data_IF_657253689810
#
_entry.id   IF_657253689810
#
_cell.length_a   1.000
_cell.length_b   1.000
_cell.length_c   1.000
_cell.angle_alpha   90.00
_cell.angle_beta   90.00
_cell.angle_gamma   90.00
#
_symmetry.space_group_name_H-M   'P 1'
#
loop_
_entity.id
_entity.type
_entity.pdbx_description
1 polymer ?
#
# COMPACT_ATOMS: atom_id res chain seq x y z
N UNK A 1 -1.85 20.40 3.81
CA UNK A 1 -1.06 20.98 5.09
C UNK A 1 -1.81 22.20 5.10
N UNK A 2 -2.76 22.10 5.38
CA UNK A 2 -3.66 23.65 5.51
C UNK A 2 -4.35 22.84 6.87
N UNK A 3 -3.77 22.78 8.10
CA UNK A 3 -4.28 22.27 8.90
C UNK A 3 -5.99 23.20 10.02
N UNK A 4 -6.39 23.67 9.59
CA UNK A 4 -7.85 24.36 9.79
C UNK A 4 -9.41 23.99 9.02
N UNK A 5 -9.20 22.78 8.62
CA UNK A 5 -10.61 22.27 8.06
C UNK A 5 -10.79 21.06 8.96
N UNK A 6 -11.39 20.69 9.85
CA UNK A 6 -12.16 19.23 9.87
C UNK A 6 -12.63 18.88 8.88
N UNK A 7 -12.19 17.78 7.72
CA UNK A 7 -12.82 16.92 7.31
C UNK A 7 -14.48 16.96 7.27
N UNK A 8 -15.26 17.26 6.75
CA UNK A 8 -16.29 16.75 6.82
C UNK A 8 -16.51 15.72 7.38
N UNK A 9 -16.60 14.35 7.77
CA UNK A 9 -17.35 12.91 7.70
C UNK A 9 -18.54 13.81 7.47
N UNK A 10 -19.17 13.09 6.58
CA UNK A 10 -20.40 13.31 6.06
C UNK A 10 -20.96 12.04 6.89
N UNK A 11 -21.76 11.72 7.18
CA UNK A 11 -22.67 10.73 7.95
C UNK A 11 -23.15 9.72 6.67
N UNK A 12 -22.39 9.10 6.39
CA UNK A 12 -22.43 8.00 4.91
C UNK A 12 -22.57 7.05 6.30
N UNK A 13 -24.23 6.46 6.39
CA UNK A 13 -24.06 5.17 6.79
C UNK A 13 -22.76 4.46 6.30
N UNK A 14 -21.31 4.54 7.25
CA UNK A 14 -20.49 3.52 6.63
C UNK A 14 -20.74 2.52 7.32
N UNK A 15 -21.33 1.48 7.03
CA UNK A 15 -21.49 0.21 7.07
C UNK A 15 -20.93 -0.33 6.14
N UNK A 16 -19.55 -0.45 5.80
CA UNK A 16 -18.74 -1.24 5.39
C UNK A 16 -17.50 -1.18 4.58
N UNK A 17 -16.75 -0.16 5.32
CA UNK A 17 -15.32 -0.37 5.07
C UNK A 17 -15.27 -1.31 6.14
N UNK A 18 -14.11 -2.39 5.84
CA UNK A 18 -13.90 -3.33 6.69
C UNK A 18 -13.48 -3.26 7.88
N UNK A 19 -13.82 -3.29 8.90
CA UNK A 19 -13.56 -2.44 10.32
C UNK A 19 -12.30 -3.49 10.51
N UNK A 20 -11.92 -4.10 9.65
CA UNK A 20 -10.70 -4.88 10.12
C UNK A 20 -10.08 -5.02 8.88
N UNK A 21 -9.83 -3.81 8.17
CA UNK A 21 -8.42 -3.54 7.42
C UNK A 21 -7.27 -3.03 8.21
N UNK A 22 -6.96 -4.04 9.24
CA UNK A 22 -6.03 -4.41 10.56
C UNK A 22 -4.80 -5.06 10.51
N UNK A 23 -5.01 -5.61 8.45
CA UNK A 23 -3.81 -6.55 8.22
C UNK A 23 -3.08 -5.76 7.56
N UNK A 24 -2.12 -6.38 7.90
CA UNK A 24 0.10 -5.78 7.10
C UNK A 24 -0.49 -6.06 5.41
N UNK A 25 -0.98 -7.40 5.77
CA UNK A 25 -1.23 -7.68 4.02
C UNK A 25 -2.49 -7.99 3.48
N UNK A 26 -2.61 -8.01 2.34
CA UNK A 26 -3.68 -8.09 1.60
C UNK A 26 -4.07 -9.73 0.41
N UNK A 27 -3.87 -10.84 0.34
CA UNK A 27 -4.25 -11.57 0.32
C UNK A 27 -2.63 -12.37 -0.89
N UNK A 28 -2.77 -13.45 -0.53
CA UNK A 28 -3.45 -14.71 -0.22
C UNK A 28 -3.19 -15.41 1.39
N UNK A 29 -2.60 -14.25 1.84
CA UNK A 29 -2.42 -14.30 3.55
C UNK A 29 -2.84 -14.30 4.32
N UNK A 30 -3.95 -14.89 5.02
CA UNK A 30 -4.52 -14.66 6.08
C UNK A 30 -3.68 -14.14 7.60
N UNK A 31 -3.42 -13.31 7.35
CA UNK A 31 -2.46 -12.85 8.60
C UNK A 31 -3.29 -11.59 9.64
N UNK A 32 -3.02 -12.22 10.99
CA UNK A 32 -3.78 -11.04 11.65
C UNK A 32 -3.35 -10.03 12.05
N UNK A 33 -3.70 -9.21 13.25
CA UNK A 33 -2.95 -7.90 13.14
C UNK A 33 -1.60 -7.22 13.72
N UNK A 34 -0.86 -6.58 13.35
CA UNK A 34 0.16 -5.89 14.13
C UNK A 34 -0.25 -5.27 15.89
N UNK A 35 0.61 -5.52 16.63
CA UNK A 35 0.78 -5.09 17.51
C UNK A 35 2.17 -4.63 18.07
N UNK A 36 1.98 -2.97 18.23
CA UNK A 36 3.22 -2.56 18.90
C UNK A 36 3.64 -3.17 19.97
N UNK A 37 4.57 -3.32 20.69
CA UNK A 37 5.53 -3.78 21.95
C UNK A 37 5.19 -3.57 22.99
N UNK A 38 4.21 -1.68 23.31
CA UNK A 38 3.56 -1.74 24.10
C UNK A 38 1.68 -2.01 24.31
N UNK A 39 1.38 -3.06 23.44
CA UNK A 39 0.18 -3.81 23.23
C UNK A 39 -0.56 -2.66 22.06
N UNK A 40 -0.47 -1.67 21.72
CA UNK A 40 -0.84 -0.89 20.80
C UNK A 40 -1.22 -1.44 19.61
N UNK A 41 -2.67 -1.20 19.06
CA UNK A 41 -3.21 -2.14 17.66
C UNK A 41 -2.79 -1.01 16.65
N UNK A 42 -1.69 -1.75 15.62
CA UNK A 42 -1.64 -0.59 14.29
C UNK A 42 -2.84 -0.81 13.34
N UNK A 43 -2.96 0.43 13.13
CA UNK A 43 -4.36 1.00 11.85
C UNK A 43 -3.59 0.67 10.83
N UNK A 44 -4.06 0.49 9.61
CA UNK A 44 -3.87 0.80 8.12
C UNK A 44 -4.82 1.72 7.47
N UNK A 45 -4.31 2.59 7.05
CA UNK A 45 -5.28 3.50 6.15
C UNK A 45 -5.14 3.37 4.40
N UNK A 46 -5.67 3.04 3.47
CA UNK A 46 -5.44 3.19 2.22
C UNK A 46 -6.14 4.54 1.87
N UNK A 47 -5.48 4.70 0.89
CA UNK A 47 -5.92 6.45 0.41
C UNK A 47 -5.77 6.56 -1.21
N UNK A 48 -6.39 7.28 -1.80
CA UNK A 48 -5.82 7.71 -3.23
C UNK A 48 -6.25 9.12 -3.14
N UNK A 49 -5.39 10.07 -4.24
CA UNK A 49 -5.29 11.26 -4.56
C UNK A 49 -6.49 11.25 -5.03
N UNK A 50 -6.88 12.92 -5.45
CA UNK A 50 -8.08 13.50 -6.26
C UNK A 50 -8.44 12.98 -7.04
N UNK A 51 -7.30 13.21 -8.67
CA UNK A 51 -7.38 12.42 -9.73
C UNK A 51 -7.62 11.15 -9.72
N UNK A 52 -6.96 10.24 -9.18
CA UNK A 52 -7.38 8.97 -8.95
C UNK A 52 -8.97 8.45 -8.80
N UNK A 53 -9.19 8.61 -7.59
CA UNK A 53 -10.52 9.46 -6.99
C UNK A 53 -11.70 9.34 -8.34
N UNK A 54 -11.54 10.91 -8.73
CA UNK A 54 -12.34 11.00 -9.96
C UNK A 54 -12.27 10.63 -11.29
N UNK A 55 -11.14 9.66 -11.45
CA UNK A 55 -11.10 8.15 -12.50
C UNK A 55 -12.06 7.19 -12.19
N UNK A 56 -12.31 6.82 -10.80
CA UNK A 56 -12.44 5.83 -10.28
C UNK A 56 -14.39 6.03 -10.04
N UNK A 57 -14.69 7.46 -9.86
CA UNK A 57 -15.84 7.60 -10.26
C UNK A 57 -16.67 7.93 -11.61
N UNK A 58 -16.01 8.49 -12.36
CA UNK A 58 -16.16 8.53 -13.35
C UNK A 58 -16.55 7.73 -14.21
N UNK A 59 -15.31 6.45 -14.36
CA UNK A 59 -15.65 5.43 -14.99
C UNK A 59 -16.43 4.09 -14.04
N UNK A 60 -17.11 4.71 -12.92
CA UNK A 60 -17.93 4.09 -11.86
C UNK A 60 -17.43 2.76 -11.33
N UNK A 61 -15.87 2.80 -11.76
CA UNK A 61 -14.95 1.84 -11.31
C UNK A 61 -14.92 1.25 -9.75
N UNK A 62 -15.77 1.46 -9.06
CA UNK A 62 -16.49 1.19 -7.52
C UNK A 62 -17.38 0.63 -7.52
N UNK A 63 -17.90 -0.36 -8.65
CA UNK A 63 -19.01 -0.94 -8.87
C UNK A 63 -18.40 -2.12 -9.79
N UNK A 64 -18.39 -3.26 -9.41
CA UNK A 64 -17.80 -4.99 -9.90
C UNK A 64 -18.12 -4.89 -11.41
N UNK A 65 -19.46 -4.37 -11.62
CA UNK A 65 -20.01 -4.82 -13.15
C UNK A 65 -19.85 -4.12 -13.96
N UNK A 66 -19.43 -2.42 -13.66
CA UNK A 66 -19.13 -1.64 -14.82
C UNK A 66 -17.38 -2.61 -15.20
N UNK A 67 -16.80 -2.65 -13.68
CA UNK A 67 -15.15 -3.32 -13.92
C UNK A 67 -15.25 -4.38 -15.33
N UNK A 68 -16.52 -5.46 -14.81
CA UNK A 68 -16.23 -6.85 -15.62
C UNK A 68 -16.76 -6.39 -17.17
N UNK A 69 -17.85 -4.95 -17.37
CA UNK A 69 -18.36 -4.99 -18.62
C UNK A 69 -16.90 -4.18 -19.32
N UNK A 70 -16.68 -4.00 -18.56
CA UNK A 70 -15.07 -2.84 -19.35
C UNK A 70 -14.11 -3.71 -19.74
N UNK A 71 -14.02 -5.11 -18.87
CA UNK A 71 -12.72 -5.69 -19.11
C UNK A 71 -13.33 -6.73 -20.29
N UNK A 72 -14.82 -7.19 -20.69
CA UNK A 72 -15.29 -7.69 -21.54
C UNK A 72 -15.74 -6.75 -22.98
N UNK A 73 -15.86 -5.50 -22.92
CA UNK A 73 -15.80 -4.28 -24.39
C UNK A 73 -13.96 -4.66 -24.84
N UNK A 74 -12.96 -4.58 -24.21
CA UNK A 74 -12.06 -4.56 -24.19
C UNK A 74 -11.68 -5.86 -25.04
N UNK A 75 -11.53 -7.06 -24.17
CA UNK A 75 -11.39 -8.34 -25.19
C UNK A 75 -12.15 -8.67 -26.75
N UNK A 76 -13.06 -8.01 -26.24
CA UNK A 76 -13.92 -8.32 -27.45
C UNK A 76 -13.55 -7.43 -28.59
N UNK A 77 -12.11 -7.35 -29.21
CA UNK A 77 -11.95 -6.83 -30.17
C UNK A 77 -12.67 -5.24 -30.38
N UNK A 78 -13.65 -5.15 -30.01
CA UNK A 78 -13.49 -3.74 -29.74
C UNK A 78 -12.45 -2.81 -29.30
N UNK A 79 -11.46 -2.22 -30.15
CA UNK A 79 -10.54 -1.20 -29.90
C UNK A 79 -10.91 -0.24 -28.57
N UNK A 80 -11.90 -0.18 -28.15
CA UNK A 80 -12.19 1.15 -26.83
C UNK A 80 -10.58 0.78 -25.89
N UNK A 81 -10.19 1.24 -26.26
CA UNK A 81 -8.56 1.55 -25.89
C UNK A 81 -8.67 2.61 -24.88
N UNK A 82 -9.96 2.95 -24.51
CA UNK A 82 -10.12 3.96 -23.67
C UNK A 82 -10.52 3.13 -22.08
N UNK A 83 -11.13 2.18 -22.45
CA UNK A 83 -11.12 0.85 -21.07
C UNK A 83 -10.16 0.77 -19.99
N UNK A 84 -10.10 0.89 -19.04
CA UNK A 84 -8.97 1.16 -18.02
C UNK A 84 -7.80 2.01 -18.51
N UNK A 85 -8.25 3.01 -19.16
CA UNK A 85 -7.02 4.08 -19.88
C UNK A 85 -6.37 4.68 -18.48
N UNK A 86 -5.69 4.90 -18.09
CA UNK A 86 -4.45 5.20 -17.22
C UNK A 86 -4.61 6.66 -17.32
N UNK A 87 -5.29 7.68 -16.43
CA UNK A 87 -5.86 8.94 -16.03
C UNK A 87 -4.51 9.60 -17.08
N UNK A 88 -4.75 10.82 -17.71
CA UNK A 88 -3.66 11.19 -18.67
C UNK A 88 -3.45 12.35 -17.50
N UNK A 89 -1.85 12.75 -17.47
CA UNK A 89 -1.14 13.49 -16.76
C UNK A 89 -1.13 14.79 -17.66
N UNK A 90 -0.96 16.06 -16.67
CA UNK A 90 -0.25 17.00 -17.84
C UNK A 90 -1.36 17.93 -17.75
N UNK A 91 -1.78 18.87 -18.88
CA UNK A 91 -2.08 19.85 -19.17
C UNK A 91 -3.86 19.54 -18.94
N UNK A 92 -4.64 19.69 -17.46
CA UNK A 92 -6.28 19.26 -18.35
C UNK A 92 -6.83 19.73 -19.27
N UNK A 93 -6.77 20.70 -19.79
CA UNK A 93 -7.70 21.62 -20.58
C UNK A 93 -7.52 20.61 -22.08
N UNK A 94 -6.55 19.58 -22.35
CA UNK A 94 -6.32 18.94 -23.30
C UNK A 94 -6.96 17.60 -23.45
N UNK A 95 -7.07 16.70 -22.10
CA UNK A 95 -7.04 15.31 -22.62
C UNK A 95 -7.79 14.34 -21.55
N UNK A 96 -8.73 14.83 -20.89
CA UNK A 96 -9.98 14.15 -20.04
C UNK A 96 -11.06 15.36 -19.13
N UNK A 97 -11.94 14.98 -19.75
CA UNK A 97 -13.50 15.96 -18.73
C UNK A 97 -13.19 15.73 -17.68
N UNK A 98 -13.41 14.29 -16.91
CA UNK A 98 -12.98 13.88 -15.51
C UNK A 98 -12.40 15.06 -14.58
N UNK A 99 -10.84 15.58 -15.67
CA UNK A 99 -9.73 16.04 -14.45
C UNK A 99 -10.13 17.52 -14.28
N UNK A 100 -10.97 18.30 -15.54
CA UNK A 100 -11.41 19.54 -15.68
C UNK A 100 -11.00 20.57 -15.09
N UNK A 101 -12.25 19.82 -13.81
CA UNK A 101 -12.72 20.35 -12.66
C UNK A 101 -12.21 20.53 -11.68
N UNK A 102 -10.90 20.03 -11.14
CA UNK A 102 -9.70 19.57 -10.63
C UNK A 102 -9.03 20.74 -10.54
N UNK A 103 -8.34 21.20 -9.39
CA UNK A 103 -7.40 22.30 -9.34
C UNK A 103 -5.88 21.70 -9.72
N UNK A 104 -5.35 22.44 -9.91
CA UNK A 104 -3.86 21.76 -10.89
C UNK A 104 -3.15 20.69 -10.44
N UNK A 105 -2.62 21.04 -8.62
CA UNK A 105 -1.99 20.49 -7.84
C UNK A 105 -2.83 18.86 -7.84
N UNK A 106 -4.07 18.81 -7.73
CA UNK A 106 -4.55 17.83 -8.13
C UNK A 106 -4.80 16.70 -9.08
N UNK A 107 -3.83 17.06 -10.59
CA UNK A 107 -3.96 16.61 -11.40
C UNK A 107 -2.66 16.11 -11.98
N UNK A 108 -1.99 15.14 -10.95
CA UNK A 108 -1.47 14.77 -10.68
C UNK A 108 -0.78 13.21 -11.64
N UNK A 109 -1.25 12.72 -12.00
CA UNK A 109 -2.14 11.23 -12.11
C UNK A 109 -2.40 10.17 -11.24
N UNK A 110 -2.70 9.00 -11.16
CA UNK A 110 -2.52 8.38 -10.04
C UNK A 110 -1.91 8.13 -8.96
N UNK A 111 -1.94 8.46 -7.60
CA UNK A 111 -1.45 8.32 -6.76
C UNK A 111 -2.38 7.28 -5.82
N UNK A 112 -1.50 5.83 -4.89
CA UNK A 112 -1.90 5.47 -4.11
C UNK A 112 -0.71 5.02 -2.66
N UNK A 113 -1.77 5.24 -1.86
CA UNK A 113 -0.97 5.73 -0.75
C UNK A 113 -1.69 4.74 0.76
N UNK A 114 -0.51 3.46 1.08
CA UNK A 114 -0.90 2.80 2.13
C UNK A 114 0.09 3.13 3.12
N UNK A 115 -0.90 3.37 4.47
CA UNK A 115 -0.12 4.04 5.62
C UNK A 115 -0.32 3.22 6.63
N UNK A 116 0.46 2.92 7.73
CA UNK A 116 0.70 2.01 8.90
C UNK A 116 0.43 3.29 10.30
N UNK A 117 -0.44 3.16 11.15
CA UNK A 117 -0.49 4.23 12.46
C UNK A 117 -0.63 3.11 13.82
N UNK A 118 0.81 3.62 14.61
CA UNK A 118 0.24 3.21 15.93
C UNK A 118 -0.52 4.08 16.82
N UNK A 119 -1.42 3.17 18.10
CA UNK A 119 -1.28 4.44 19.05
C UNK A 119 -0.77 5.35 19.94
N UNK A 120 -1.10 6.91 20.07
CA UNK A 120 0.18 7.07 20.66
C UNK A 120 -0.39 7.70 22.19
N UNK A 121 0.46 7.57 23.33
CA UNK A 121 -0.03 7.88 24.83
C UNK A 121 1.25 9.50 24.92
N UNK A 122 0.48 10.19 25.19
CA UNK A 122 1.09 12.08 25.36
C UNK A 122 1.77 11.63 26.43
N UNK A 123 1.71 10.64 27.67
CA UNK A 123 2.39 10.47 28.88
C UNK A 123 4.10 9.65 28.52
N UNK A 124 3.44 8.49 27.41
CA UNK A 124 4.74 7.55 27.58
C UNK A 124 5.10 7.79 26.31
N UNK A 125 4.97 8.44 25.18
CA UNK A 125 5.53 8.42 23.68
C UNK A 125 6.28 9.64 23.67
N UNK A 126 6.79 9.91 23.00
CA UNK A 126 8.01 11.41 22.18
C UNK A 126 7.20 11.38 20.96
N UNK A 127 6.10 12.22 21.20
CA UNK A 127 4.88 12.45 20.00
C UNK A 127 5.57 13.66 19.36
N UNK A 128 6.51 14.05 19.47
CA UNK A 128 7.02 14.87 18.48
C UNK A 128 7.72 14.05 17.58
N UNK A 129 8.04 12.90 17.58
CA UNK A 129 8.82 12.46 16.87
C UNK A 129 8.39 11.53 15.82
N UNK A 130 6.97 11.77 15.65
CA UNK A 130 5.98 11.49 14.86
C UNK A 130 5.16 12.43 13.69
N UNK A 131 5.02 11.90 12.78
CA UNK A 131 3.45 12.63 12.12
C UNK A 131 2.19 12.05 12.75
N UNK A 132 1.45 13.00 13.18
CA UNK A 132 0.67 12.30 14.16
C UNK A 132 -1.03 13.15 13.54
N UNK A 133 -1.92 12.75 13.97
CA UNK A 133 -3.69 12.84 14.04
C UNK A 133 -4.24 12.21 14.55
N UNK A 134 -5.39 12.87 15.17
CA UNK A 134 -6.78 12.31 15.81
C UNK A 134 -7.23 11.21 14.72
N UNK A 135 -7.25 10.26 14.54
CA UNK A 135 -8.26 9.10 13.97
C UNK A 135 -9.84 8.70 14.46
N UNK A 136 -10.74 8.55 13.69
CA UNK A 136 -11.83 7.55 14.55
C UNK A 136 -11.63 6.61 13.95
N UNK A 137 -11.05 5.64 14.78
CA UNK A 137 -10.45 4.14 15.40
C UNK A 137 -11.95 3.10 15.40
N UNK A 138 -13.24 3.43 15.41
CA UNK A 138 -14.58 3.15 16.10
C UNK A 138 -15.57 3.52 16.43
N UNK A 139 -16.61 2.95 17.03
CA UNK A 139 -17.32 3.51 17.96
C UNK A 139 -17.38 2.73 18.81
N UNK A 140 -17.70 3.68 19.91
CA UNK A 140 -18.05 2.83 21.43
C UNK A 140 -19.21 3.85 22.00
N UNK A 141 -20.46 3.12 22.20
CA UNK A 141 -21.23 3.63 22.96
C UNK A 141 -22.21 4.22 21.98
N UNK A 142 -21.75 4.14 21.01
CA UNK A 142 -22.49 5.34 19.93
C UNK A 142 -22.12 6.19 19.47
N UNK A 143 -21.04 6.85 20.05
CA UNK A 143 -20.22 7.59 19.82
C UNK A 143 -18.34 7.20 19.11
N UNK A 144 -18.03 8.25 18.05
CA UNK A 144 -17.11 7.90 17.50
C UNK A 144 -15.64 8.03 18.54
N UNK A 145 -14.85 6.50 18.20
CA UNK A 145 -14.05 6.72 19.09
C UNK A 145 -12.56 7.30 18.82
N UNK A 146 -12.24 8.30 19.22
CA UNK A 146 -11.15 9.17 18.74
C UNK A 146 -9.56 8.77 19.29
N UNK A 147 -8.70 8.09 18.76
CA UNK A 147 -7.80 8.10 19.27
C UNK A 147 -6.56 8.79 18.16
N UNK A 148 -5.11 9.38 19.11
CA UNK A 148 -4.17 9.86 18.38
C UNK A 148 -3.28 8.84 17.97
N UNK A 149 -2.52 9.23 17.04
CA UNK A 149 -2.14 7.81 16.33
C UNK A 149 -0.73 8.70 15.54
N UNK A 150 0.07 8.06 15.51
CA UNK A 150 1.38 8.09 14.77
C UNK A 150 1.65 7.40 13.59
N UNK A 151 2.07 8.19 12.64
CA UNK A 151 2.73 7.10 11.22
C UNK A 151 4.16 6.70 11.39
N UNK A 152 3.73 5.46 11.76
CA UNK A 152 5.27 4.05 11.71
C UNK A 152 5.70 3.79 10.27
N UNK A 153 4.81 3.60 9.06
CA UNK A 153 4.92 3.53 7.81
C UNK A 153 3.91 3.79 6.98
N UNK A 154 4.70 4.05 5.84
CA UNK A 154 3.78 4.85 4.30
C UNK A 154 4.37 3.75 3.20
N UNK A 155 3.54 3.36 2.15
CA UNK A 155 3.49 2.97 0.84
C UNK A 155 3.09 4.44 0.18
N UNK A 156 3.74 4.53 -0.82
CA UNK A 156 3.71 5.59 -2.09
C UNK A 156 3.70 4.65 -3.16
N UNK A 157 2.62 4.56 -3.90
CA UNK A 157 2.65 3.83 -5.27
C UNK A 157 2.24 5.18 -6.08
N UNK A 158 2.93 5.42 -7.46
CA UNK A 158 2.56 6.46 -8.10
C UNK A 158 2.86 6.04 -9.32
N UNK A 159 1.88 6.58 -10.45
CA UNK A 159 2.47 6.68 -11.81
C UNK A 159 3.19 7.83 -12.68
N UNK A 160 3.92 7.60 -12.72
CA UNK A 160 4.96 9.00 -13.31
C UNK A 160 5.32 8.99 -14.82
N UNK A 161 5.39 9.82 -15.80
CA UNK A 161 5.67 9.89 -16.98
C UNK A 161 7.07 10.02 -17.05
N UNK A 162 7.80 9.90 -15.94
CA UNK A 162 9.30 10.10 -16.27
C UNK A 162 9.91 9.27 -15.59
N UNK A 163 9.09 8.17 -15.49
CA UNK A 163 9.73 6.82 -15.62
C UNK A 163 10.60 6.59 -17.00
N UNK A 164 11.97 7.53 -16.99
CA UNK A 164 12.45 7.46 -18.49
C UNK A 164 13.56 6.43 -18.69
N UNK A 165 12.44 5.23 -19.40
CA UNK A 165 13.41 4.11 -19.85
C UNK A 165 14.01 4.76 -21.73
N UNK A 166 15.61 4.93 -21.29
CA UNK A 166 16.09 5.46 -22.51
C UNK A 166 16.19 4.29 -23.76
N UNK A 167 15.70 3.21 -23.69
CA UNK A 167 15.39 2.17 -24.85
C UNK A 167 13.76 2.31 -25.33
N UNK A 168 12.95 2.25 -24.78
CA UNK A 168 11.75 2.34 -24.74
C UNK A 168 10.62 3.77 -25.47
N UNK A 169 11.64 4.92 -25.17
CA UNK A 169 10.69 6.42 -24.99
C UNK A 169 9.55 6.23 -23.57
N UNK A 170 9.11 7.43 -24.00
CA UNK A 170 8.67 8.39 -22.63
C UNK A 170 7.33 7.03 -21.93
N UNK A 171 7.51 5.97 -21.80
CA UNK A 171 6.17 5.15 -21.64
C UNK A 171 6.10 5.25 -20.35
N UNK A 172 5.26 5.87 -19.05
CA UNK A 172 5.28 6.07 -17.94
C UNK A 172 5.08 5.05 -17.11
N UNK A 173 5.94 5.45 -15.63
CA UNK A 173 5.58 4.02 -14.86
C UNK A 173 5.19 4.01 -13.38
N UNK A 174 4.98 3.31 -13.34
CA UNK A 174 5.41 2.75 -11.65
C UNK A 174 6.05 3.03 -10.95
N UNK A 175 6.33 3.91 -9.57
CA UNK A 175 7.43 4.36 -8.58
C UNK A 175 6.35 3.80 -7.71
N UNK A 176 7.25 2.80 -6.67
CA UNK A 176 6.77 2.34 -5.57
C UNK A 176 7.51 2.90 -4.49
N UNK A 177 7.65 3.63 -3.36
CA UNK A 177 8.17 4.21 -2.46
C UNK A 177 8.08 3.86 -1.55
N UNK A 178 8.74 3.55 -0.40
CA UNK A 178 8.41 2.60 0.92
C UNK A 178 9.49 3.79 2.22
N UNK A 179 8.37 3.69 2.80
CA UNK A 179 9.20 4.57 4.27
C UNK A 179 8.89 4.34 5.65
N UNK A 180 10.04 4.29 6.47
CA UNK A 180 9.25 4.02 7.59
C UNK A 180 9.75 5.14 8.58
N UNK A 181 9.12 4.79 10.13
CA UNK A 181 9.49 5.70 10.96
C UNK A 181 10.86 4.99 11.61
N UNK A 182 11.70 6.00 12.09
CA UNK A 182 13.09 5.30 12.63
C UNK A 182 13.23 4.32 13.61
N UNK A 183 11.90 4.54 14.76
CA UNK A 183 12.32 3.92 16.00
C UNK A 183 11.43 2.38 15.73
N UNK A 184 11.21 2.10 14.19
CA UNK A 184 10.37 0.93 14.19
C UNK A 184 11.05 -0.41 14.80
N UNK A 185 12.01 -0.62 14.33
CA UNK A 185 13.01 -2.16 15.06
C UNK A 185 14.04 -1.56 15.73
N UNK A 186 14.64 -0.79 15.60
CA UNK A 186 16.20 -0.05 16.47
C UNK A 186 15.95 0.39 17.22
N UNK A 187 16.69 0.73 18.33
CA UNK A 187 16.75 1.63 19.55
C UNK A 187 17.46 2.58 18.56
N UNK A 188 17.15 4.17 19.27
CA UNK A 188 17.63 5.27 18.80
C UNK A 188 17.84 6.10 19.97
N UNK A 189 18.49 7.17 20.01
CA UNK A 189 18.81 7.80 20.89
C UNK A 189 18.08 9.49 20.58
N UNK A 190 17.68 9.86 21.96
CA UNK A 190 16.66 11.24 21.58
C UNK A 190 17.82 12.41 21.63
N UNK A 191 17.25 13.60 21.63
CA UNK A 191 18.66 15.03 21.56
C UNK A 191 18.60 15.18 23.16
N UNK A 192 17.99 14.57 23.78
CA UNK A 192 17.95 15.00 25.38
C UNK A 192 18.91 13.67 26.14
N UNK A 193 19.54 12.83 24.75
CA UNK A 193 20.35 11.13 25.55
C UNK A 193 19.66 9.92 25.87
N UNK A 194 17.95 10.55 25.97
CA UNK A 194 16.92 9.31 26.62
C UNK A 194 16.98 8.65 25.20
N UNK A 195 16.77 6.83 25.26
CA UNK A 195 17.16 5.99 24.93
C UNK A 195 15.63 5.58 24.29
N UNK A 196 14.78 5.70 23.03
CA UNK A 196 14.11 5.68 22.36
C UNK A 196 14.12 4.10 22.51
N UNK A 197 13.29 2.82 22.86
CA UNK A 197 12.58 1.75 22.76
C UNK A 197 12.00 1.57 21.34
N UNK A 198 12.58 0.69 20.45
CA UNK A 198 11.89 0.14 19.16
C UNK A 198 10.08 0.04 19.38
N UNK A 199 9.51 0.21 18.44
CA UNK A 199 7.87 0.51 18.42
C UNK A 199 7.51 -1.49 18.47
N UNK A 200 8.30 -1.89 17.44
CA UNK A 200 7.67 -3.45 16.91
C UNK A 200 8.95 -4.47 17.20
N UNK A 201 10.48 -4.53 17.83
CA UNK A 201 10.97 -5.05 18.40
C UNK A 201 11.11 -4.89 19.91
N UNK A 202 11.43 -6.16 21.03
CA UNK A 202 11.56 -6.43 21.92
C UNK A 202 12.84 -6.04 22.49
N UNK A 203 13.48 -5.13 21.64
CA UNK A 203 14.50 -4.59 22.52
C UNK A 203 16.09 -5.64 21.82
N UNK A 204 16.06 -7.31 21.46
CA UNK A 204 16.86 -8.20 21.44
C UNK A 204 17.12 -8.03 20.09
N UNK A 205 18.37 -9.02 19.97
CA UNK A 205 19.23 -8.95 18.39
C UNK A 205 18.21 -10.08 18.01
N UNK A 206 18.09 -10.32 16.67
CA UNK A 206 17.50 -11.54 15.79
C UNK A 206 18.46 -12.38 15.77
N UNK A 207 18.12 -13.99 15.94
CA UNK A 207 18.61 -14.92 15.53
C UNK A 207 18.59 -14.84 14.05
N UNK A 208 19.20 -15.51 13.41
CA UNK A 208 19.55 -15.99 12.17
C UNK A 208 18.26 -16.25 11.29
N UNK A 209 17.24 -17.03 11.44
CA UNK A 209 16.05 -17.27 11.42
C UNK A 209 15.11 -16.02 11.63
N UNK A 210 15.40 -15.57 12.61
CA UNK A 210 14.84 -14.27 13.04
C UNK A 210 15.07 -12.87 11.73
N UNK A 211 16.55 -13.01 11.54
CA UNK A 211 17.07 -12.30 10.12
C UNK A 211 17.01 -12.47 9.10
N UNK A 212 16.60 -13.62 8.33
CA UNK A 212 15.94 -14.14 7.49
C UNK A 212 14.72 -13.49 7.20
N UNK A 213 13.86 -13.97 8.03
CA UNK A 213 12.19 -13.71 7.77
C UNK A 213 11.82 -12.39 8.35
N UNK A 214 12.59 -11.94 9.38
CA UNK A 214 11.74 -10.18 9.68
C UNK A 214 11.15 -10.25 10.58
N UNK A 215 10.58 -11.28 11.49
CA UNK A 215 9.99 -11.44 12.98
C UNK A 215 10.09 -12.72 13.88
N UNK A 216 9.54 -12.92 14.97
CA UNK A 216 9.66 -13.69 15.57
C UNK A 216 8.38 -14.49 15.82
N UNK A 217 8.48 -16.07 16.20
CA UNK A 217 7.28 -16.74 16.42
C UNK A 217 5.87 -16.77 15.69
N UNK A 218 4.94 -17.18 16.10
CA UNK A 218 4.00 -17.42 14.98
C UNK A 218 3.27 -16.09 14.58
N UNK A 219 2.60 -16.28 13.12
CA UNK A 219 2.10 -15.10 12.72
C UNK A 219 0.61 -14.97 13.24
N UNK A 220 0.56 -14.14 13.96
CA UNK A 220 -1.35 -13.63 13.93
C UNK A 220 -2.39 -14.53 13.93
N UNK A 221 -3.17 -15.35 13.91
CA UNK A 221 -4.23 -15.92 12.96
C UNK A 221 -5.30 -14.53 12.47
N UNK A 222 -5.78 -14.05 11.34
CA UNK A 222 -6.93 -13.91 10.48
C UNK A 222 -7.93 -13.36 11.83
N UNK A 223 -8.48 -12.18 11.54
CA UNK A 223 -9.30 -11.22 12.37
C UNK A 223 -10.65 -12.04 11.31
N UNK A 224 -11.67 -13.00 11.74
CA UNK A 224 -12.79 -13.39 11.49
C UNK A 224 -14.04 -12.00 11.57
N UNK A 225 -14.34 -11.63 10.48
CA UNK A 225 -15.34 -10.37 10.88
C UNK A 225 -16.14 -10.97 11.82
N UNK A 226 -16.77 -9.99 12.49
CA UNK A 226 -17.96 -10.04 13.76
C UNK A 226 -17.11 -10.65 15.47
N UNK A 227 -15.65 -11.27 14.78
CA UNK A 227 -15.50 -11.96 15.77
C UNK A 227 -14.86 -10.97 16.95
N UNK A 228 -14.35 -10.97 17.93
CA UNK A 228 -13.49 -10.46 18.60
C UNK A 228 -12.47 -9.90 17.93
N UNK A 229 -11.16 -9.30 18.07
CA UNK A 229 -9.96 -9.12 17.80
C UNK A 229 -9.28 -10.06 18.96
N UNK A 230 -7.79 -10.78 18.43
CA UNK A 230 -7.39 -11.72 19.10
C UNK A 230 -6.87 -10.93 20.48
N UNK A 231 -6.35 -11.23 21.38
CA UNK A 231 -5.91 -10.47 22.66
C UNK A 231 -4.38 -9.99 22.10
N UNK A 232 -4.14 -8.84 22.60
CA UNK A 232 -2.95 -8.45 22.70
C UNK A 232 -1.43 -8.95 22.42
N UNK A 233 -1.25 -9.46 21.78
CA UNK A 233 -0.03 -10.41 21.33
C UNK A 233 1.07 -9.98 20.42
N UNK A 234 1.77 -8.78 20.91
CA UNK A 234 2.88 -8.02 20.03
C UNK A 234 3.89 -8.92 19.63
N UNK A 235 4.20 -9.45 18.36
CA UNK A 235 5.11 -10.27 17.80
C UNK A 235 6.39 -9.07 17.61
N UNK A 236 7.50 -9.82 17.65
CA UNK A 236 8.72 -8.98 17.97
C UNK A 236 8.43 -8.86 16.27
N UNK A 237 9.04 -7.77 15.69
CA UNK A 237 9.48 -7.12 14.32
C UNK A 237 11.20 -7.03 13.70
N UNK A 238 11.94 -7.41 13.14
CA UNK A 238 12.99 -7.34 12.97
C UNK A 238 13.47 -6.89 11.40
N UNK A 239 14.15 -6.36 11.07
CA UNK A 239 14.56 -6.02 9.00
C UNK A 239 14.95 -6.78 9.21
N UNK A 240 14.45 -8.03 7.87
CA UNK A 240 15.14 -8.86 7.44
C UNK A 240 16.42 -8.39 6.63
N UNK A 241 16.98 -9.09 6.34
CA UNK A 241 19.10 -8.88 5.87
C UNK A 241 18.39 -8.44 4.34
N UNK A 242 17.98 -9.14 3.50
CA UNK A 242 17.36 -8.62 2.36
C UNK A 242 16.96 -7.47 1.98
N UNK A 243 16.55 -6.94 3.51
CA UNK A 243 15.93 -5.37 3.10
C UNK A 243 16.63 -4.85 4.59
N UNK A 244 18.24 -4.86 4.24
CA UNK A 244 18.93 -4.11 4.24
C UNK A 244 18.98 -2.67 3.70
N UNK A 245 18.83 -1.61 4.68
CA UNK A 245 19.06 -0.04 3.61
C UNK A 245 20.31 -0.19 2.90
N UNK A 246 20.02 -0.39 1.32
CA UNK A 246 21.05 -0.33 0.49
C UNK A 246 21.97 1.01 0.83
N UNK A 247 23.12 1.05 0.19
CA UNK A 247 24.17 2.01 0.57
C UNK A 247 23.41 3.48 -0.07
N UNK A 248 23.25 3.82 -1.16
CA UNK A 248 22.64 4.75 -1.70
C UNK A 248 21.64 5.22 -1.56
N UNK A 249 20.48 4.73 -0.71
CA UNK A 249 19.39 4.85 0.15
C UNK A 249 19.84 5.72 1.23
N UNK A 250 21.02 4.89 2.25
CA UNK A 250 21.57 5.43 3.35
C UNK A 250 22.10 7.02 3.20
N UNK A 251 22.47 7.15 2.04
CA UNK A 251 23.25 8.38 1.64
C UNK A 251 22.18 9.21 1.51
N UNK A 252 20.88 9.20 0.40
CA UNK A 252 19.84 9.98 0.26
C UNK A 252 19.15 9.89 1.59
N UNK A 253 18.74 9.29 2.31
CA UNK A 253 18.22 9.57 3.61
C UNK A 253 18.91 10.39 4.59
N UNK A 254 20.31 10.22 4.50
CA UNK A 254 21.16 11.59 5.38
C UNK A 254 21.24 12.92 4.53
N UNK A 255 21.45 12.78 3.45
CA UNK A 255 21.46 14.29 2.65
C UNK A 255 19.80 14.64 2.88
N UNK A 256 18.76 14.46 2.40
CA UNK A 256 17.56 14.59 2.79
C UNK A 256 17.35 15.16 4.63
N UNK A 257 17.35 14.45 5.22
CA UNK A 257 17.54 15.08 6.35
C UNK A 257 18.20 15.51 7.51
N UNK A 258 19.55 16.38 6.40
CA UNK A 258 20.20 17.40 6.42
C UNK A 258 19.83 18.60 6.08
N UNK A 259 18.55 18.66 4.97
CA UNK A 259 18.37 19.44 4.59
C UNK A 259 17.20 20.48 5.75
N UNK A 260 17.10 21.99 5.55
CA UNK A 260 16.34 22.39 6.49
C UNK A 260 15.25 22.41 6.28
N UNK A 261 14.32 22.03 5.49
CA UNK A 261 12.45 21.63 5.52
C UNK A 261 12.33 20.22 6.49
N UNK A 262 13.17 19.05 6.42
CA UNK A 262 13.40 18.22 6.81
C UNK A 262 13.98 18.25 8.43
N UNK A 263 15.04 18.63 8.88
CA UNK A 263 15.80 18.73 9.78
C UNK A 263 15.13 19.35 10.72
N UNK A 264 14.29 20.15 10.22
CA UNK A 264 13.94 21.37 11.55
C UNK A 264 12.62 20.63 11.52
N UNK A 265 12.00 19.56 11.05
CA UNK A 265 10.37 19.23 10.48
C UNK A 265 10.35 17.79 11.34
N UNK A 266 9.17 17.15 11.58
CA UNK A 266 8.95 15.64 12.45
C UNK A 266 9.51 14.52 11.09
N UNK A 267 10.03 14.87 10.07
CA UNK A 267 10.00 13.91 8.97
C UNK A 267 11.93 13.48 9.01
N UNK A 268 12.63 14.05 9.80
CA UNK A 268 13.83 13.72 10.20
C UNK A 268 14.03 12.29 10.64
N UNK A 269 12.44 12.03 11.38
CA UNK A 269 12.84 10.91 12.19
C UNK A 269 12.31 9.78 11.02
N UNK A 270 11.91 9.86 9.82
CA UNK A 270 11.62 9.24 8.72
C UNK A 270 12.38 9.06 8.04
N UNK A 271 12.65 7.29 7.01
CA UNK A 271 13.89 7.36 6.19
C UNK A 271 13.15 6.31 5.24
N UNK A 272 13.55 6.51 4.17
CA UNK A 272 13.11 5.97 2.62
C UNK A 272 13.98 4.83 2.58
N UNK A 273 13.38 3.52 2.61
CA UNK A 273 13.33 1.93 3.08
C UNK A 273 14.34 1.67 1.66
N UNK A 274 13.20 2.29 0.10
CA UNK A 274 13.93 2.18 -0.87
C UNK A 274 12.81 2.76 -1.90
N UNK A 275 12.99 2.46 -3.36
CA UNK A 275 11.90 2.69 -4.19
C UNK A 275 12.22 1.50 -5.72
N UNK A 276 10.85 1.00 -5.64
CA UNK A 276 10.67 0.09 -6.20
C UNK A 276 10.30 0.92 -7.99
N UNK A 277 10.91 0.69 -9.21
CA UNK A 277 10.65 0.93 -10.28
C UNK A 277 10.78 0.11 -11.36
N UNK A 278 9.45 0.10 -12.74
CA UNK A 278 9.51 -1.26 -13.44
C UNK A 278 10.86 -1.54 -14.33
N UNK A 279 11.91 -0.73 -14.47
CA UNK A 279 12.57 -0.51 -15.38
C UNK A 279 13.95 -1.67 -15.39
N UNK A 280 14.03 -2.63 -14.39
CA UNK A 280 15.42 -3.31 -14.58
C UNK A 280 15.29 -3.98 -13.73
N UNK A 281 15.31 -5.28 -15.08
CA UNK A 281 15.24 -7.02 -14.84
C UNK A 281 14.02 -7.40 -14.46
N UNK A 282 14.13 -9.16 -15.26
CA UNK A 282 12.87 -8.94 -14.50
C UNK A 282 12.68 -9.64 -13.12
N UNK A 283 11.91 -9.89 -12.45
CA UNK A 283 11.97 -10.33 -10.85
C UNK A 283 12.31 -11.58 -10.95
N UNK A 284 13.54 -12.03 -10.35
CA UNK A 284 14.30 -12.85 -9.80
C UNK A 284 13.71 -13.84 -8.38
N UNK A 285 13.32 -14.91 -8.73
CA UNK A 285 13.09 -15.67 -7.46
C UNK A 285 14.59 -16.76 -7.16
N UNK A 286 15.05 -16.61 -6.50
CA UNK A 286 15.78 -17.43 -5.85
C UNK A 286 15.59 -18.73 -6.14
N UNK A 287 14.45 -19.99 -5.71
CA UNK A 287 14.03 -20.78 -6.31
C UNK A 287 12.42 -20.60 -6.49
N UNK A 288 11.87 -21.89 -7.18
CA UNK A 288 10.64 -22.17 -7.67
C UNK A 288 10.18 -22.28 -6.31
N UNK A 289 10.39 -22.58 -4.70
CA UNK A 289 9.63 -22.85 -3.61
C UNK A 289 9.09 -20.71 -3.39
N UNK A 290 10.22 -20.28 -3.35
CA UNK A 290 10.42 -18.96 -3.08
C UNK A 290 9.17 -18.00 -3.91
N UNK A 291 9.19 -18.62 -4.99
CA UNK A 291 8.00 -18.07 -5.97
C UNK A 291 6.35 -18.71 -5.23
N UNK A 292 6.55 -19.67 -4.70
CA UNK A 292 4.98 -20.57 -4.09
C UNK A 292 4.89 -19.97 -2.67
N UNK A 293 5.70 -19.64 -1.95
CA UNK A 293 5.68 -18.77 -0.43
C UNK A 293 4.92 -17.78 -0.51
N UNK A 294 5.27 -17.06 -1.47
CA UNK A 294 4.52 -15.53 -1.70
C UNK A 294 3.29 -15.78 -2.40
N UNK A 295 2.17 -16.92 -2.51
CA UNK A 295 1.45 -16.96 -3.32
C UNK A 295 0.95 -17.00 -4.67
N UNK A 296 2.74 -17.08 -5.89
CA UNK A 296 2.69 -17.10 -6.90
C UNK A 296 2.56 -18.21 -7.56
N UNK A 297 1.54 -18.61 -7.66
CA UNK A 297 1.26 -19.67 -8.70
C UNK A 297 1.07 -19.24 -10.41
N UNK A 298 2.26 -19.67 -11.18
CA UNK A 298 2.68 -19.71 -12.45
C UNK A 298 3.16 -18.54 -12.92
N UNK A 299 3.85 -18.51 -14.24
CA UNK A 299 5.08 -17.61 -15.15
C UNK A 299 4.54 -16.29 -14.13
N UNK A 300 5.68 -15.93 -13.65
CA UNK A 300 5.25 -14.18 -13.57
C UNK A 300 6.13 -13.64 -14.40
N UNK A 301 5.66 -13.64 -16.20
CA UNK A 301 6.27 -12.98 -17.30
C UNK A 301 6.11 -11.46 -17.24
N UNK A 302 6.79 -10.63 -17.89
CA UNK A 302 6.73 -9.61 -17.65
C UNK A 302 7.04 -8.43 -16.83
N UNK A 303 7.11 -8.71 -15.67
CA UNK A 303 6.96 -7.89 -14.43
C UNK A 303 8.39 -7.78 -14.13
N UNK A 304 8.98 -6.56 -14.23
CA UNK A 304 10.17 -5.82 -14.22
C UNK A 304 10.41 -4.92 -13.10
N UNK A 305 11.46 -5.45 -12.52
CA UNK A 305 11.76 -4.16 -10.95
C UNK A 305 13.15 -3.94 -10.74
N UNK A 306 13.69 -2.99 -10.33
CA UNK A 306 14.95 -2.30 -9.77
C UNK A 306 15.27 -3.28 -8.44
N UNK A 307 14.09 -3.78 -7.81
CA UNK A 307 14.61 -4.59 -6.22
C UNK A 307 13.31 -5.69 -6.88
N UNK A 308 14.02 -6.74 -6.01
CA UNK A 308 12.96 -8.20 -5.62
C UNK A 308 12.51 -7.79 -4.41
N UNK A 309 12.79 -6.91 -3.40
CA UNK A 309 12.48 -6.88 -2.18
C UNK A 309 12.03 -5.48 -1.89
N UNK A 310 10.89 -5.02 -1.52
CA UNK A 310 10.76 -3.94 -0.94
C UNK A 310 9.24 -4.46 0.17
N UNK A 311 10.03 -3.82 1.24
CA UNK A 311 8.41 -3.29 1.88
C UNK A 311 9.34 -2.46 3.56
N UNK A 312 8.31 -2.80 4.45
CA UNK A 312 8.54 -2.05 5.86
C UNK A 312 8.37 -3.05 6.86
N UNK A 313 8.93 -2.60 7.99
CA UNK A 313 8.31 -3.79 9.16
C UNK A 313 7.09 -3.54 9.81
N UNK A 314 5.84 -2.71 9.39
CA UNK A 314 4.61 -2.03 9.81
C UNK A 314 3.86 -2.74 8.73
N UNK A 315 3.97 -2.56 7.55
CA UNK A 315 2.83 -2.64 6.31
C UNK A 315 2.66 -3.92 5.54
N UNK A 316 4.08 -4.79 5.91
CA UNK A 316 4.07 -6.20 5.25
C UNK A 316 5.07 -7.13 6.28
N UNK A 317 4.65 -6.48 8.09
CA UNK A 317 5.81 -7.11 8.71
C UNK A 317 6.15 -8.81 9.06
N UNK A 318 4.73 -9.19 7.98
CA UNK A 318 5.27 -10.95 8.16
C UNK A 318 5.24 -11.23 6.69
N UNK A 319 5.79 -10.84 5.88
CA UNK A 319 5.98 -11.04 4.43
C UNK A 319 7.63 -10.30 3.89
N UNK A 320 8.67 -10.20 4.92
CA UNK A 320 9.75 -9.28 4.33
C UNK A 320 10.23 -9.78 3.35
N UNK A 321 10.01 -11.36 2.94
CA UNK A 321 11.45 -11.74 2.11
C UNK A 321 10.46 -12.38 0.95
N UNK A 322 11.47 -12.07 -0.23
CA UNK A 322 10.88 -11.94 -1.47
C UNK A 322 9.53 -11.39 -2.27
N UNK A 323 9.36 -10.64 -1.12
CA UNK A 323 8.22 -9.24 -1.37
C UNK A 323 8.18 -8.02 -1.81
N UNK A 324 7.03 -7.63 -2.63
CA UNK A 324 7.76 -6.56 -3.78
C UNK A 324 6.20 -5.72 -3.66
N UNK A 325 6.16 -4.82 -3.92
CA UNK A 325 5.49 -3.71 -3.60
C UNK A 325 4.82 -3.84 -5.34
N UNK A 326 5.48 -3.21 -5.94
CA UNK A 326 4.97 -3.50 -7.88
C UNK A 326 4.59 -5.03 -7.94
N UNK A 327 4.93 -6.03 -7.26
CA UNK A 327 4.70 -7.69 -7.63
C UNK A 327 3.12 -7.78 -7.26
N UNK A 328 2.93 -6.91 -5.83
CA UNK A 328 1.39 -7.11 -4.91
C UNK A 328 0.56 -6.21 -5.82
N UNK A 329 1.16 -5.32 -6.51
CA UNK A 329 -0.25 -4.13 -7.27
C UNK A 329 -0.19 -4.46 -8.88
N UNK A 330 0.34 -5.28 -9.11
CA UNK A 330 0.30 -6.22 -10.54
C UNK A 330 -0.18 -7.35 -10.46
N UNK A 331 -1.14 -7.77 -9.17
CA UNK A 331 -2.19 -9.03 -8.72
C UNK A 331 -3.16 -8.28 -8.72
N UNK A 332 -3.22 -6.92 -8.19
CA UNK A 332 -4.39 -6.27 -8.10
C UNK A 332 -5.10 -6.15 -8.69
N UNK A 333 -6.24 -7.05 -9.70
CA UNK A 333 -6.94 -6.97 -11.13
C UNK A 333 -8.53 -6.57 -10.45
N UNK A 334 -8.82 -6.24 -11.32
CA UNK A 334 -10.42 -5.91 -11.58
C UNK A 334 -11.08 -7.02 -11.56
N UNK A 335 -12.28 -6.40 -11.63
CA UNK A 335 -13.07 -7.54 -11.78
C UNK A 335 -13.79 -7.93 -13.56
N UNK A 336 -14.08 -9.20 -13.77
CA UNK A 336 -13.95 -9.74 -14.76
C UNK A 336 -12.86 -10.35 -15.96
N UNK A 337 -11.44 -10.06 -15.75
CA UNK A 337 -10.30 -10.70 -15.66
C UNK A 337 -10.30 -12.31 -15.47
N UNK A 338 -10.48 -13.31 -16.19
CA UNK A 338 -10.13 -14.20 -15.82
C UNK A 338 -9.17 -14.99 -14.93
N UNK A 339 -9.29 -15.86 -14.02
CA UNK A 339 -8.11 -16.00 -13.29
C UNK A 339 -6.89 -17.38 -14.07
N UNK A 340 -5.99 -17.06 -13.52
CA UNK A 340 -4.31 -17.95 -14.68
C UNK A 340 -4.92 -19.40 -14.43
N UNK A 341 -6.23 -20.15 -13.90
CA UNK A 341 -5.93 -21.37 -14.85
C UNK A 341 -7.16 -21.91 -15.41
N UNK A 342 -8.01 -20.58 -15.77
CA UNK A 342 -9.17 -20.96 -16.30
C UNK A 342 -8.80 -21.28 -17.40
N UNK A 343 -8.56 -22.21 -18.37
CA UNK A 343 -8.61 -23.00 -19.69
C UNK A 343 -9.47 -22.72 -20.79
N UNK A 344 -10.57 -21.93 -20.63
CA UNK A 344 -11.69 -21.88 -21.52
C UNK A 344 -10.99 -21.39 -22.91
N UNK A 345 -11.82 -22.38 -23.77
CA UNK A 345 -10.97 -22.11 -24.72
C UNK A 345 -11.56 -20.71 -25.70
N UNK A 346 -10.86 -20.06 -26.41
CA UNK A 346 -11.03 -18.41 -26.93
C UNK A 346 -11.08 -16.95 -25.79
N UNK A 347 -10.08 -17.65 -24.84
CA UNK A 347 -9.38 -16.44 -24.19
C UNK A 347 -7.83 -16.29 -24.32
N UNK A 348 -7.03 -15.81 -24.87
CA UNK A 348 -6.12 -15.33 -25.14
C UNK A 348 -4.92 -15.89 -23.73
N UNK A 349 -4.06 -15.94 -23.73
CA UNK A 349 -3.28 -16.48 -22.59
C UNK A 349 -2.72 -14.79 -22.13
N UNK A 350 -2.73 -13.64 -23.48
CA UNK A 350 -2.27 -12.37 -23.76
C UNK A 350 -3.19 -11.62 -22.95
N UNK A 351 -3.93 -11.73 -22.56
CA UNK A 351 -4.82 -10.73 -22.03
C UNK A 351 -4.39 -10.66 -20.34
N UNK A 352 -3.85 -11.54 -20.01
CA UNK A 352 -3.29 -11.62 -18.75
C UNK A 352 -1.91 -11.06 -18.37
N UNK A 353 -1.44 -10.92 -19.12
CA UNK A 353 -0.11 -10.41 -19.75
C UNK A 353 -0.74 -8.68 -19.78
N UNK A 354 -1.92 -8.32 -19.91
CA UNK A 354 -2.23 -6.67 -20.39
C UNK A 354 -1.90 -6.00 -19.10
N UNK A 355 -0.95 -5.17 -19.42
CA UNK A 355 -0.47 -3.80 -18.35
C UNK A 355 -1.49 -2.86 -17.99
N UNK A 356 -2.78 -2.94 -18.82
CA UNK A 356 -3.89 -1.80 -18.58
C UNK A 356 -4.51 -2.24 -17.27
N UNK A 357 -4.79 -3.63 -16.80
CA UNK A 357 -5.53 -4.37 -16.20
C UNK A 357 -4.70 -4.45 -14.43
N UNK A 358 -3.29 -4.69 -15.48
CA UNK A 358 -2.50 -5.11 -13.59
C UNK A 358 -1.77 -4.42 -12.66
N UNK A 359 -2.42 -2.55 -12.95
CA UNK A 359 -1.81 -1.85 -11.44
C UNK A 359 -2.83 -0.92 -11.68
N UNK A 360 -4.23 -1.71 -10.91
CA UNK A 360 -5.06 -0.37 -10.64
C UNK A 360 -4.98 -0.93 -9.04
N UNK A 361 -5.20 -0.15 -7.85
CA UNK A 361 -5.26 -0.33 -6.59
C UNK A 361 -6.14 -1.62 -6.16
N UNK A 362 -6.16 -2.10 -4.53
CA UNK A 362 -6.50 -3.32 -3.81
C UNK A 362 -8.00 -2.65 -4.09
N UNK A 363 -7.74 -1.00 -4.07
CA UNK A 363 -9.47 -0.55 -3.57
C UNK A 363 -11.04 -0.91 -4.51
N UNK A 364 -10.32 -1.47 -5.67
CA UNK A 364 -10.81 -1.92 -7.24
C UNK A 364 -11.52 -3.48 -6.20
N UNK A 365 -11.07 -4.23 -5.64
CA UNK A 365 -11.02 -5.52 -5.30
C UNK A 365 -11.98 -5.76 -3.85
N UNK A 366 -12.25 -4.21 -3.54
CA UNK A 366 -13.19 -4.33 -2.81
C UNK A 366 -14.51 -4.14 -3.06
N UNK A 367 -14.53 -3.47 -4.81
CA UNK A 367 -15.76 -3.07 -5.01
C UNK A 367 -17.16 -4.26 -5.19
N UNK A 368 -18.00 -3.92 -4.74
CA UNK A 368 -19.32 -4.34 -4.42
C UNK A 368 -20.34 -4.23 -5.83
N UNK A 369 -21.35 -5.01 -5.98
CA UNK A 369 -22.10 -4.92 -7.24
C UNK A 369 -22.99 -3.71 -6.14
N UNK A 370 -23.51 -2.53 -6.75
CA UNK A 370 -24.04 -1.56 -6.15
C UNK A 370 -25.52 -2.21 -6.17
N UNK A 371 -26.65 -2.04 -4.72
CA UNK A 371 -27.67 -2.70 -4.68
C UNK A 371 -28.68 -1.87 -5.76
N UNK A 372 -28.81 -0.91 -6.55
CA UNK A 372 -29.72 0.10 -7.09
C UNK A 372 -29.92 -0.79 -8.26
N UNK A 373 -28.40 -1.85 -8.49
CA UNK A 373 -28.63 -2.90 -9.76
C UNK A 373 -28.99 -4.71 -9.36
N UNK A 374 -28.53 -4.74 -8.06
CA UNK A 374 -29.52 -5.78 -7.74
C UNK A 374 -30.62 -6.43 -7.86
N UNK A 375 -31.63 -5.16 -7.42
CA UNK A 375 -33.46 -4.56 -8.01
C UNK A 375 -33.30 -4.57 -9.50
N UNK A 376 -32.30 -4.59 -10.45
CA UNK A 376 -32.86 -4.22 -12.00
C UNK A 376 -32.36 -5.92 -12.38
N UNK A 377 -32.94 -7.06 -11.90
CA UNK A 377 -32.89 -8.24 -12.32
C UNK A 377 -32.98 -8.21 -13.67
N UNK A 378 -32.18 -10.00 -14.48
CA UNK A 378 -32.40 -9.81 -15.72
C UNK A 378 -33.45 -9.33 -16.81
#
# INVERSE_FOLDING_TARGET
>A
LDGGRPMLAFPIGITGYATDVNQPYFFPHDTGPLYAQDGGLVRYEVAVNRSFFAYVRHFRYFDAREQIQAVKRYLAGFRDETAFQRPPFGNPAERATYLRDLPSFAQVGLVDVKAAWRPLDRKKDRVERYLHRELVIGVENGKPKVQLMGLVSLHILRWTPNGYDPAAGADGAFVASTFEQIDNVTSNVAEDGTVVPPTFNNGRLPTPQQSEYGFSGEIPPEVVPGQPLPPPEPVSIYRAAAQSLPAAVRTINQLYQSTAPVKDSVLRYYQLIGTQNRHQGPITFATAADREVNGHQGPITGVYTNANNLVNSALESYTQKNFSCILCHVRARTFGIPHAPDTTPGFPPAAFEDDHFKILTFLLQSASPSKEAAEAGP
#
